data_IF_950860087806
#
_entry.id   IF_950860087806
#
_cell.length_a   1.000
_cell.length_b   1.000
_cell.length_c   1.000
_cell.angle_alpha   90.00
_cell.angle_beta   90.00
_cell.angle_gamma   90.00
#
_symmetry.space_group_name_H-M   'P 1'
#
loop_
_entity.id
_entity.type
_entity.pdbx_description
1 polymer ?
#
# COMPACT_ATOMS: atom_id res chain seq x y z
N UNK A 1 53.88 -7.43 -35.36
CA UNK A 1 55.00 -8.93 -35.46
C UNK A 1 55.72 -8.84 -34.27
N UNK A 2 56.17 -9.75 -33.14
CA UNK A 2 56.66 -10.41 -33.10
C UNK A 2 56.48 -10.99 -31.52
N UNK A 3 56.34 -12.32 -30.87
CA UNK A 3 56.98 -13.40 -31.50
C UNK A 3 56.29 -14.72 -30.62
N UNK A 4 55.99 -15.89 -31.21
CA UNK A 4 55.61 -16.87 -30.34
C UNK A 4 56.83 -17.28 -29.27
N UNK A 5 56.53 -17.93 -28.00
CA UNK A 5 57.26 -18.65 -27.27
C UNK A 5 56.31 -19.81 -26.95
N UNK A 6 56.28 -20.92 -26.82
CA UNK A 6 55.68 -22.38 -26.98
C UNK A 6 56.39 -22.94 -25.65
N UNK A 7 55.25 -23.87 -24.94
CA UNK A 7 55.25 -24.67 -24.40
C UNK A 7 56.07 -25.66 -22.87
N UNK A 8 55.71 -25.59 -21.68
CA UNK A 8 55.84 -26.82 -21.40
C UNK A 8 54.63 -27.12 -19.96
N UNK A 9 54.00 -28.07 -20.06
CA UNK A 9 54.35 -29.48 -19.77
C UNK A 9 53.35 -29.84 -18.33
N UNK A 10 52.57 -30.77 -18.71
CA UNK A 10 51.41 -31.19 -17.40
C UNK A 10 52.12 -31.36 -16.17
N UNK A 11 51.42 -31.56 -15.08
CA UNK A 11 50.83 -32.40 -14.18
C UNK A 11 50.16 -32.33 -13.17
N UNK A 12 49.06 -33.35 -13.48
CA UNK A 12 48.28 -33.56 -12.59
C UNK A 12 48.30 -34.09 -10.95
N UNK A 13 48.42 -33.15 -10.07
CA UNK A 13 48.32 -33.92 -8.67
C UNK A 13 47.27 -33.65 -7.58
N UNK A 14 46.07 -34.16 -7.37
CA UNK A 14 45.34 -34.16 -6.92
C UNK A 14 45.73 -34.60 -5.66
N UNK A 15 45.57 -33.88 -4.47
CA UNK A 15 44.24 -34.53 -3.56
C UNK A 15 43.61 -34.46 -2.72
N UNK A 16 43.12 -34.87 -1.84
CA UNK A 16 42.25 -34.49 -0.40
C UNK A 16 40.79 -33.33 -0.73
N UNK A 17 39.53 -34.16 -1.25
CA UNK A 17 38.21 -33.95 -0.67
C UNK A 17 38.80 -33.89 1.15
N UNK A 18 38.29 -32.75 1.76
CA UNK A 18 37.74 -32.26 3.26
C UNK A 18 36.62 -32.15 3.63
N UNK A 19 35.87 -32.42 4.07
CA UNK A 19 34.23 -31.89 4.18
C UNK A 19 34.41 -31.35 5.73
N UNK A 20 34.87 -30.32 5.29
CA UNK A 20 34.89 -29.11 6.09
C UNK A 20 33.22 -28.57 6.61
N UNK A 21 32.66 -29.00 6.98
CA UNK A 21 31.45 -28.64 7.67
C UNK A 21 31.66 -27.23 8.14
N UNK A 22 31.27 -26.80 6.76
CA UNK A 22 30.96 -24.63 7.22
C UNK A 22 29.80 -24.51 7.74
N UNK A 23 29.47 -24.97 9.18
CA UNK A 23 27.94 -24.49 9.77
C UNK A 23 27.58 -23.11 8.87
N UNK A 24 26.27 -23.27 8.42
CA UNK A 24 25.11 -22.48 8.35
C UNK A 24 24.88 -21.52 9.67
N UNK A 25 25.82 -20.04 9.20
CA UNK A 25 24.88 -19.43 10.47
C UNK A 25 23.24 -19.49 10.35
N UNK A 26 23.09 -20.20 11.66
CA UNK A 26 21.15 -20.35 11.96
C UNK A 26 21.64 -19.29 12.90
N UNK A 27 21.55 -17.63 12.30
CA UNK A 27 20.83 -16.63 13.00
C UNK A 27 20.66 -15.53 12.11
N UNK A 28 19.56 -15.49 11.89
CA UNK A 28 18.64 -14.19 10.99
C UNK A 28 17.22 -14.31 11.68
N UNK A 29 17.10 -13.68 12.80
CA UNK A 29 15.54 -13.57 12.87
C UNK A 29 15.55 -12.06 12.47
N UNK A 30 15.15 -12.10 11.11
CA UNK A 30 14.71 -10.71 10.60
C UNK A 30 13.54 -10.59 11.52
N UNK A 31 13.46 -9.68 12.77
CA UNK A 31 12.86 -9.08 13.29
C UNK A 31 11.63 -8.56 12.07
N UNK A 32 10.72 -9.37 11.91
CA UNK A 32 9.43 -8.97 12.07
C UNK A 32 8.93 -7.28 12.41
N UNK A 33 9.13 -6.23 12.24
CA UNK A 33 9.01 -5.12 13.04
C UNK A 33 7.40 -4.89 12.64
N UNK A 34 6.88 -4.90 13.76
CA UNK A 34 5.25 -5.00 13.84
C UNK A 34 5.21 -3.75 13.76
N UNK A 35 5.03 -2.72 12.36
CA UNK A 35 4.17 -1.55 12.75
C UNK A 35 3.08 -1.71 13.10
N UNK A 36 3.59 -0.52 14.42
CA UNK A 36 2.24 -0.28 14.99
C UNK A 36 0.91 0.34 14.58
N UNK A 37 -0.14 -0.14 14.17
CA UNK A 37 -1.45 0.19 13.89
C UNK A 37 -1.35 1.74 14.47
N UNK A 38 -0.86 2.86 13.75
CA UNK A 38 -0.99 4.19 14.46
C UNK A 38 -2.49 4.48 13.79
N UNK A 39 -3.02 4.80 15.03
CA UNK A 39 -4.18 5.31 14.98
C UNK A 39 -4.18 6.91 13.91
N UNK A 40 -4.95 7.24 12.86
CA UNK A 40 -4.64 8.26 12.39
C UNK A 40 -4.91 9.85 12.92
N UNK A 41 -4.28 10.67 12.81
CA UNK A 41 -4.41 11.76 13.59
C UNK A 41 -6.19 12.65 12.91
N UNK A 42 -6.75 12.83 13.92
CA UNK A 42 -8.44 13.43 13.77
C UNK A 42 -8.13 14.57 12.73
N UNK A 43 -7.24 15.30 12.30
CA UNK A 43 -7.05 16.43 11.71
C UNK A 43 -6.96 15.60 10.44
N UNK A 44 -6.26 14.57 10.10
CA UNK A 44 -6.05 14.01 9.12
C UNK A 44 -7.05 13.41 8.55
N UNK A 45 -8.07 12.40 9.00
CA UNK A 45 -9.17 11.78 9.03
C UNK A 45 -10.22 13.28 8.56
N UNK A 46 -10.27 14.54 9.07
CA UNK A 46 -11.28 15.30 8.84
C UNK A 46 -10.92 15.27 7.60
N UNK A 47 -9.33 16.20 7.39
CA UNK A 47 -9.29 16.46 5.82
C UNK A 47 -9.42 15.16 4.81
N UNK A 48 -9.48 13.96 5.22
CA UNK A 48 -9.86 13.22 4.15
C UNK A 48 -10.85 13.07 3.98
N UNK A 49 -11.91 13.04 4.56
CA UNK A 49 -13.15 13.44 4.94
C UNK A 49 -14.07 14.18 3.85
N UNK A 50 -13.59 15.64 4.20
CA UNK A 50 -13.88 16.66 3.18
C UNK A 50 -13.79 16.33 1.82
N UNK A 51 -12.15 15.65 2.05
CA UNK A 51 -11.86 15.62 0.48
C UNK A 51 -12.76 15.12 -0.51
N UNK A 52 -13.07 13.49 0.27
CA UNK A 52 -14.17 12.49 -0.55
C UNK A 52 -15.06 13.03 -0.94
N UNK A 53 -16.04 13.99 0.31
CA UNK A 53 -17.29 14.70 -0.19
C UNK A 53 -16.95 15.75 -1.32
N UNK A 54 -16.18 16.45 -1.31
CA UNK A 54 -16.07 17.52 -2.52
C UNK A 54 -15.78 16.91 -3.70
N UNK A 55 -14.71 15.87 -3.83
CA UNK A 55 -14.59 14.78 -4.66
C UNK A 55 -15.78 14.11 -5.56
N UNK A 56 -16.17 13.60 -4.31
CA UNK A 56 -17.49 13.04 -5.23
C UNK A 56 -18.39 14.27 -5.78
N UNK A 57 -18.99 15.06 -5.06
CA UNK A 57 -19.98 16.47 -5.50
C UNK A 57 -19.09 16.73 -7.35
N UNK A 58 -17.74 16.52 -7.11
CA UNK A 58 -17.22 17.30 -8.37
C UNK A 58 -17.35 16.58 -9.11
N UNK A 59 -17.07 15.23 -9.40
CA UNK A 59 -17.15 13.63 -10.49
C UNK A 59 -18.28 14.07 -10.56
N UNK A 60 -19.31 13.67 -10.24
CA UNK A 60 -20.84 13.14 -10.21
C UNK A 60 -20.50 11.51 -9.47
N UNK A 61 -19.89 11.20 -8.57
CA UNK A 61 -19.59 9.98 -8.14
C UNK A 61 -20.39 9.74 -6.78
N UNK A 62 -20.76 8.61 -6.29
CA UNK A 62 -21.77 8.11 -4.95
C UNK A 62 -20.57 7.45 -3.94
N UNK A 63 -20.89 7.17 -2.71
CA UNK A 63 -20.23 6.41 -2.05
C UNK A 63 -20.99 5.36 -1.71
N UNK A 64 -19.98 4.20 -1.74
CA UNK A 64 -20.81 2.77 -1.51
C UNK A 64 -22.30 2.65 -0.48
N UNK A 65 -23.48 1.90 -0.46
CA UNK A 65 -24.24 1.54 -0.10
C UNK A 65 -24.01 1.46 1.61
N UNK A 66 -22.69 0.51 1.37
CA UNK A 66 -21.93 0.62 2.96
C UNK A 66 -20.97 1.53 3.29
N UNK A 67 -21.55 2.81 4.56
CA UNK A 67 -20.39 3.66 4.82
C UNK A 67 -19.54 2.75 6.00
N UNK A 68 -19.30 1.70 6.13
CA UNK A 68 -18.08 0.97 6.80
C UNK A 68 -17.48 0.91 5.60
N UNK A 69 -17.66 0.25 4.56
CA UNK A 69 -16.29 0.45 3.47
C UNK A 69 -15.54 1.97 3.28
N UNK A 70 -16.62 2.87 3.28
CA UNK A 70 -16.14 4.12 2.94
C UNK A 70 -15.22 4.99 4.05
N UNK A 71 -15.32 4.29 5.38
CA UNK A 71 -14.77 4.33 6.75
C UNK A 71 -13.42 4.12 6.08
N UNK A 72 -13.34 2.92 6.45
CA UNK A 72 -12.47 2.33 5.95
C UNK A 72 -11.30 2.45 4.98
N UNK A 73 -11.75 2.80 3.99
CA UNK A 73 -10.81 3.41 3.32
C UNK A 73 -10.55 5.52 3.62
N UNK A 74 -10.96 5.69 3.58
CA UNK A 74 -10.78 7.20 4.72
C UNK A 74 -10.08 6.93 5.26
N UNK A 75 -9.71 6.34 6.30
CA UNK A 75 -8.80 5.75 7.38
C UNK A 75 -7.77 5.19 7.01
N UNK A 76 -7.98 4.06 5.85
CA UNK A 76 -6.52 4.18 5.07
C UNK A 76 -6.01 5.15 4.72
N UNK A 77 -6.29 5.89 4.32
CA UNK A 77 -6.39 7.45 3.33
C UNK A 77 -5.19 7.86 4.26
N UNK A 78 -5.77 8.25 5.16
CA UNK A 78 -5.59 9.25 5.99
C UNK A 78 -4.22 9.02 6.86
N UNK A 79 -4.38 7.64 6.99
CA UNK A 79 -2.87 6.83 8.00
C UNK A 79 -1.31 7.12 6.70
N UNK A 80 -2.37 6.96 5.40
CA UNK A 80 -0.64 6.72 4.48
C UNK A 80 -0.38 8.11 4.49
N UNK A 81 -1.35 9.50 4.66
CA UNK A 81 -0.94 10.27 4.47
C UNK A 81 -0.45 10.87 5.77
N UNK A 82 -0.99 10.42 6.92
CA UNK A 82 0.39 11.02 8.09
C UNK A 82 1.76 10.16 7.87
N UNK A 83 1.90 9.17 7.23
CA UNK A 83 3.03 8.13 6.94
C UNK A 83 4.02 8.24 5.85
N UNK A 84 3.29 8.41 5.08
CA UNK A 84 3.87 9.20 3.76
C UNK A 84 3.73 10.65 3.10
N UNK A 85 2.97 11.45 4.17
CA UNK A 85 3.01 12.71 3.44
C UNK A 85 1.84 12.70 2.17
N UNK A 86 1.52 11.32 1.89
CA UNK A 86 0.59 11.31 0.42
C UNK A 86 -0.71 10.29 0.77
N UNK A 87 -1.59 10.47 0.13
CA UNK A 87 -2.86 9.62 0.46
C UNK A 87 -3.09 8.61 -0.15
N UNK A 88 -2.21 7.84 -0.10
CA UNK A 88 -1.75 6.26 -1.16
C UNK A 88 -2.47 5.45 -1.36
N UNK A 89 -3.24 4.93 -2.51
CA UNK A 89 -4.79 4.10 -1.88
C UNK A 89 -4.66 2.77 -1.26
N UNK A 90 -5.17 2.53 -0.06
CA UNK A 90 -5.22 1.76 0.75
C UNK A 90 -5.16 0.20 0.51
N UNK A 91 -6.38 -0.07 -0.92
CA UNK A 91 -6.52 -1.28 -0.99
C UNK A 91 -5.48 -2.25 -2.47
N UNK A 92 -4.34 -1.63 -2.42
CA UNK A 92 -3.27 -2.32 -3.16
C UNK A 92 -2.09 -2.49 -2.43
N UNK A 93 -1.19 -3.77 -2.86
CA UNK A 93 -0.21 -3.60 -1.75
C UNK A 93 1.59 -3.23 -2.69
N UNK A 94 1.99 -2.51 -1.92
CA UNK A 94 3.15 -2.29 -2.57
C UNK A 94 4.77 -2.16 -2.01
N UNK A 95 5.77 -2.86 -2.56
CA UNK A 95 6.97 -3.03 -2.10
C UNK A 95 7.85 -2.02 -1.70
N UNK A 96 7.86 -0.75 -2.23
CA UNK A 96 8.17 0.68 -1.76
C UNK A 96 7.38 1.57 -1.96
N UNK A 97 6.62 1.83 -0.91
CA UNK A 97 5.44 2.96 -0.06
C UNK A 97 5.97 3.96 -0.59
N UNK A 98 7.40 4.36 -0.49
CA UNK A 98 7.43 5.94 -0.34
C UNK A 98 7.94 6.20 -1.92
N UNK A 99 8.99 5.73 -2.59
CA UNK A 99 8.54 6.02 -3.97
C UNK A 99 7.69 5.66 -4.74
N UNK A 100 6.64 5.08 -4.68
CA UNK A 100 4.93 5.09 -5.14
C UNK A 100 4.50 6.37 -4.78
N UNK A 101 4.63 7.04 -3.73
CA UNK A 101 4.08 8.30 -3.22
C UNK A 101 4.49 9.73 -4.02
N UNK A 102 6.29 9.16 -4.11
CA UNK A 102 7.22 10.22 -5.17
C UNK A 102 6.15 10.34 -6.51
N UNK A 103 6.17 9.19 -6.75
CA UNK A 103 5.65 8.86 -8.19
C UNK A 103 4.47 9.31 -8.65
N UNK A 104 3.48 9.77 -7.72
CA UNK A 104 2.06 9.24 -7.43
C UNK A 104 0.99 9.53 -8.69
N UNK A 105 1.48 8.00 -9.20
CA UNK A 105 -0.01 7.23 -9.41
C UNK A 105 -0.84 7.09 -8.89
N UNK A 106 -0.82 6.35 -7.87
CA UNK A 106 -1.48 5.76 -6.90
C UNK A 106 -2.01 6.85 -6.04
N UNK A 107 -1.34 8.19 -5.58
CA UNK A 107 -2.19 9.33 -5.04
C UNK A 107 -3.67 9.08 -4.99
N UNK A 108 -4.47 9.28 -4.66
CA UNK A 108 -5.79 9.58 -4.13
C UNK A 108 -5.92 11.24 -4.39
N UNK A 109 -6.65 11.71 -5.61
CA UNK A 109 -7.20 10.68 -6.60
C UNK A 109 -6.30 9.68 -7.72
N UNK A 110 -6.23 8.54 -7.76
CA UNK A 110 -5.39 7.77 -8.64
C UNK A 110 -5.31 8.36 -10.31
N UNK A 111 -4.52 7.98 -10.98
CA UNK A 111 -4.95 8.09 -12.86
C UNK A 111 -5.93 7.09 -13.18
N UNK A 112 -6.26 6.28 -12.61
CA UNK A 112 -7.84 5.35 -12.98
C UNK A 112 -9.00 6.23 -12.51
N UNK A 113 -9.11 6.76 -11.91
CA UNK A 113 -9.73 7.66 -11.19
C UNK A 113 -10.26 8.89 -11.77
N UNK A 114 -8.98 9.91 -12.45
CA UNK A 114 -9.67 11.05 -12.71
C UNK A 114 -10.08 10.41 -14.22
N UNK A 115 -8.71 9.48 -14.85
CA UNK A 115 -9.06 9.42 -16.70
C UNK A 115 -10.31 8.77 -16.91
N UNK A 116 -10.66 7.43 -16.02
CA UNK A 116 -11.98 6.62 -16.55
C UNK A 116 -12.81 6.62 -15.24
N UNK A 117 -13.46 7.35 -14.07
CA UNK A 117 -14.14 7.02 -12.70
C UNK A 117 -13.58 5.83 -12.60
N UNK A 118 -12.77 4.95 -12.67
CA UNK A 118 -12.16 3.54 -12.20
C UNK A 118 -12.13 3.74 -10.65
N UNK A 119 -12.91 3.32 -9.61
CA UNK A 119 -12.06 3.20 -8.46
C UNK A 119 -12.68 1.98 -7.73
N UNK A 120 -10.65 1.23 -7.69
CA UNK A 120 -11.35 -0.05 -7.08
C UNK A 120 -11.41 -0.17 -5.66
N UNK A 121 -10.68 0.83 -5.00
CA UNK A 121 -11.19 1.40 -3.56
C UNK A 121 -13.03 1.71 -3.05
N UNK A 122 -13.21 1.50 -4.14
CA UNK A 122 -14.92 1.63 -3.90
C UNK A 122 -15.75 2.98 -3.19
N UNK A 123 -14.80 3.32 -2.82
CA UNK A 123 -15.02 4.91 -2.48
C UNK A 123 -16.12 5.98 -3.49
N UNK A 124 -15.72 6.05 -5.10
CA UNK A 124 -16.30 6.60 -5.90
C UNK A 124 -17.04 5.54 -6.73
N UNK A 125 -18.20 5.70 -6.86
CA UNK A 125 -18.80 4.92 -7.66
C UNK A 125 -19.64 5.68 -8.59
N UNK A 126 -19.82 4.91 -9.55
CA UNK A 126 -20.65 5.68 -11.06
C UNK A 126 -22.22 5.33 -10.35
N UNK A 127 -22.78 5.98 -11.36
CA UNK A 127 -24.71 5.67 -11.08
C UNK A 127 -24.72 4.25 -11.38
N UNK A 128 -24.17 3.86 -13.15
CA UNK A 128 -24.23 2.43 -13.47
C UNK A 128 -24.08 1.13 -12.15
N UNK A 129 -23.06 1.40 -10.92
CA UNK A 129 -22.70 0.34 -10.16
C UNK A 129 -23.78 0.09 -9.16
N UNK A 130 -24.00 -1.14 -9.11
CA UNK A 130 -24.76 -2.13 -8.13
C UNK A 130 -24.58 -1.51 -7.07
N UNK A 131 -23.29 -1.49 -6.29
CA UNK A 131 -23.09 -0.98 -5.09
C UNK A 131 -23.04 0.17 -4.37
N UNK A 132 -23.53 1.20 -5.36
CA UNK A 132 -23.54 2.36 -4.62
C UNK A 132 -24.73 2.92 -4.30
N UNK A 133 -24.44 3.91 -3.07
CA UNK A 133 -25.51 4.23 -1.83
C UNK A 133 -25.95 5.61 -2.87
N UNK A 134 -27.04 6.19 -2.20
CA UNK A 134 -27.38 7.80 -2.76
C UNK A 134 -26.34 8.92 -1.96
N UNK A 135 -25.80 8.48 -0.99
CA UNK A 135 -25.31 9.78 -0.08
C UNK A 135 -23.58 10.17 -1.02
N UNK A 136 -23.68 11.60 -0.80
CA UNK A 136 -22.78 11.97 -1.27
C UNK A 136 -21.98 12.65 -0.14
N UNK A 137 -22.05 12.17 0.88
CA UNK A 137 -21.52 12.73 2.52
C UNK A 137 -21.81 11.25 3.75
N UNK A 138 -20.82 11.98 4.54
CA UNK A 138 -20.35 11.23 5.61
C UNK A 138 -19.77 12.07 7.15
N UNK A 139 -20.44 12.12 8.12
CA UNK A 139 -20.06 12.53 9.47
C UNK A 139 -19.15 12.00 9.59
N UNK A 140 -18.07 13.00 10.72
CA UNK A 140 -17.22 12.02 10.80
C UNK A 140 -17.43 11.46 12.08
N UNK A 141 -18.59 11.47 13.13
CA UNK A 141 -18.90 10.20 13.52
C UNK A 141 -19.20 9.04 12.76
N UNK A 142 -19.86 9.44 12.11
CA UNK A 142 -20.07 7.92 11.17
C UNK A 142 -18.66 7.27 10.51
N UNK A 143 -17.49 7.96 10.45
CA UNK A 143 -16.07 7.42 10.00
C UNK A 143 -15.54 7.02 11.31
N UNK A 144 -15.61 7.07 12.49
CA UNK A 144 -15.04 7.07 13.65
C UNK A 144 -16.03 5.86 14.07
N UNK A 145 -17.19 5.79 14.49
CA UNK A 145 -17.85 4.51 14.74
C UNK A 145 -17.95 3.70 13.60
N UNK A 146 -17.36 2.97 12.69
CA UNK A 146 -17.33 2.17 11.58
C UNK A 146 -15.73 1.98 11.70
N UNK A 147 -15.08 2.72 12.19
CA UNK A 147 -13.64 2.49 12.59
C UNK A 147 -13.20 1.79 13.82
N UNK A 148 -14.12 2.43 15.17
CA UNK A 148 -13.64 1.62 16.25
C UNK A 148 -13.91 -0.10 16.19
N UNK A 149 -15.52 -0.15 15.68
CA UNK A 149 -15.50 -1.79 15.32
C UNK A 149 -14.15 -2.42 14.56
N UNK A 150 -13.32 -2.21 14.19
CA UNK A 150 -12.49 -3.01 13.69
C UNK A 150 -11.62 -3.40 14.63
N UNK A 151 -10.98 -2.59 16.00
CA UNK A 151 -10.24 -2.97 17.20
C UNK A 151 -10.60 -3.94 17.72
N UNK A 152 -11.49 -4.54 17.42
CA UNK A 152 -12.45 -5.91 18.46
C UNK A 152 -12.37 -7.32 17.34
N UNK A 153 -11.53 -7.75 16.45
CA UNK A 153 -11.15 -9.12 15.52
C UNK A 153 -9.90 -9.53 16.04
N UNK A 154 -9.93 -9.90 17.40
CA UNK A 154 -9.07 -11.30 18.05
C UNK A 154 -10.06 -12.36 17.89
N UNK A 155 -9.76 -13.03 16.86
CA UNK A 155 -8.82 -14.49 17.28
C UNK A 155 -8.73 -15.49 15.84
#
# INVERSE_FOLDING_TARGET
>A
MASCSVLSSRTVVTPAFSPSACRVPRSGRHQLRAVAAVEPDTKSLETMRKFSEQYARRTGTYFCMDKSVTAVVIKGLAQHKDELNAPLCPCRHYDDKKAEAEQGFWNCPCVPMRERKECHCMLFLTEDNDFRGEDQSITLDEVVEATKGMSGVQE
#
